data_IF_126306573459
#
_entry.id   IF_126306573459
#
_cell.length_a   1.000
_cell.length_b   1.000
_cell.length_c   1.000
_cell.angle_alpha   90.00
_cell.angle_beta   90.00
_cell.angle_gamma   90.00
#
_symmetry.space_group_name_H-M   'P 1'
#
loop_
_entity.id
_entity.type
_entity.pdbx_description
1 polymer ?
#
# COMPACT_ATOMS: atom_id res chain seq x y z
N UNK A 1 -5.49 17.65 11.20
CA UNK A 1 -5.38 16.61 9.63
C UNK A 1 -6.18 17.27 8.20
N UNK A 2 -5.88 17.65 7.17
CA UNK A 2 -6.52 18.40 5.99
C UNK A 2 -7.13 16.84 4.71
N UNK A 3 -8.13 17.17 4.82
CA UNK A 3 -8.19 16.08 3.56
C UNK A 3 -8.32 17.06 1.93
N UNK A 4 -8.20 15.96 1.04
CA UNK A 4 -8.21 16.33 -0.27
C UNK A 4 -8.79 15.35 -1.00
N UNK A 5 -9.64 15.58 -2.19
CA UNK A 5 -9.57 14.55 -3.42
C UNK A 5 -9.24 14.86 -4.56
N UNK A 6 -8.60 14.05 -5.37
CA UNK A 6 -7.99 14.20 -6.62
C UNK A 6 -8.26 13.20 -7.50
N UNK A 7 -7.92 13.32 -8.85
CA UNK A 7 -8.59 12.62 -9.52
C UNK A 7 -7.62 11.61 -9.99
N UNK A 8 -8.00 10.23 -10.25
CA UNK A 8 -7.23 9.17 -10.49
C UNK A 8 -6.97 9.28 -12.00
N UNK A 9 -6.17 8.69 -12.43
CA UNK A 9 -6.40 8.63 -14.70
C UNK A 9 -7.44 7.55 -14.72
N UNK A 10 -8.10 6.70 -13.74
CA UNK A 10 -9.16 5.71 -14.22
C UNK A 10 -10.14 6.21 -14.19
N UNK A 11 -10.74 7.95 -14.16
CA UNK A 11 -11.97 8.11 -13.36
C UNK A 11 -12.23 7.99 -12.43
N UNK A 12 -11.92 7.69 -11.16
CA UNK A 12 -12.29 7.23 -10.14
C UNK A 12 -11.59 8.68 -8.81
N UNK A 13 -11.83 8.88 -8.41
CA UNK A 13 -11.51 10.02 -7.21
C UNK A 13 -10.04 9.18 -5.94
N UNK A 14 -9.16 9.36 -6.33
CA UNK A 14 -8.60 9.27 -4.89
C UNK A 14 -8.88 10.32 -3.64
N UNK A 15 -9.49 10.10 -2.25
CA UNK A 15 -8.97 10.57 -1.49
C UNK A 15 -7.66 10.60 -0.43
N UNK A 16 -7.24 11.57 -0.33
CA UNK A 16 -6.21 11.29 1.02
C UNK A 16 -6.20 12.65 1.88
N UNK A 17 -5.59 12.41 2.98
CA UNK A 17 -5.15 12.54 4.12
C UNK A 17 -3.99 13.34 4.78
N UNK A 18 -3.91 14.21 5.15
CA UNK A 18 -2.37 14.86 5.05
C UNK A 18 -2.32 16.06 6.63
N UNK A 19 -1.32 15.12 7.24
CA UNK A 19 -0.87 15.87 8.81
C UNK A 19 0.02 16.14 8.61
N UNK A 20 0.33 17.71 9.12
CA UNK A 20 1.46 18.17 8.91
C UNK A 20 2.44 18.38 10.09
N UNK A 21 3.59 18.51 9.92
CA UNK A 21 4.04 18.64 11.23
C UNK A 21 4.17 19.68 11.61
N UNK A 22 5.05 19.99 13.14
CA UNK A 22 4.76 21.44 13.23
C UNK A 22 5.86 22.67 12.64
N UNK A 23 7.15 21.69 12.16
CA UNK A 23 8.51 22.32 11.44
C UNK A 23 7.92 22.38 10.26
N UNK A 24 8.21 23.65 9.67
CA UNK A 24 7.90 23.83 8.30
C UNK A 24 9.16 23.03 7.42
N UNK A 25 8.86 22.99 6.25
CA UNK A 25 9.87 22.34 5.22
C UNK A 25 10.33 21.01 6.08
N UNK A 26 9.65 20.13 6.32
CA UNK A 26 9.69 18.50 7.45
C UNK A 26 9.69 17.85 6.17
N UNK A 27 10.08 16.50 6.19
CA UNK A 27 9.64 15.60 5.37
C UNK A 27 8.67 14.90 4.94
N UNK A 28 8.19 14.21 3.93
CA UNK A 28 6.82 13.80 3.27
C UNK A 28 7.38 12.74 3.66
N UNK A 29 6.48 11.93 3.91
CA UNK A 29 5.94 10.34 4.15
C UNK A 29 4.95 10.20 3.99
N UNK A 30 4.58 9.33 2.13
CA UNK A 30 3.34 8.64 1.73
C UNK A 30 3.34 7.35 1.93
N UNK A 31 2.02 6.77 2.34
CA UNK A 31 1.23 5.62 3.32
C UNK A 31 0.47 5.07 1.93
N UNK A 32 0.70 3.55 1.61
CA UNK A 32 0.01 3.20 0.97
C UNK A 32 -0.31 2.08 1.61
N UNK A 33 -1.86 1.80 1.87
CA UNK A 33 -2.72 0.69 2.50
C UNK A 33 -2.62 -0.57 1.92
N UNK A 34 -2.55 -2.09 2.71
CA UNK A 34 -2.94 -3.11 1.77
C UNK A 34 -4.17 -3.47 1.35
N UNK A 35 -4.30 -4.62 0.41
CA UNK A 35 -5.57 -5.91 -0.09
C UNK A 35 -6.36 -5.38 0.90
N UNK A 36 -7.88 -4.88 0.34
CA UNK A 36 -9.15 -4.84 1.29
C UNK A 36 -8.98 -4.45 2.77
N UNK A 37 -8.12 -2.87 2.76
CA UNK A 37 -7.50 -1.98 3.42
C UNK A 37 -8.21 -0.51 3.11
N UNK A 38 -8.03 -0.03 3.76
CA UNK A 38 -8.31 1.52 3.43
C UNK A 38 -7.43 2.97 4.58
N UNK A 39 -7.04 3.91 3.66
CA UNK A 39 -6.35 5.12 4.88
C UNK A 39 -6.46 4.70 6.27
N UNK A 40 -7.92 4.98 6.66
CA UNK A 40 -8.15 5.27 8.17
C UNK A 40 -8.38 3.50 8.60
N UNK A 41 -8.14 2.29 8.34
CA UNK A 41 -8.08 1.51 8.84
C UNK A 41 -7.01 1.05 10.05
N UNK A 42 -7.75 0.60 11.05
CA UNK A 42 -6.43 0.21 12.40
C UNK A 42 -5.63 1.03 12.86
N UNK A 43 -4.46 1.28 12.98
CA UNK A 43 -3.31 2.08 13.55
C UNK A 43 -3.48 2.96 12.99
N UNK A 44 -3.58 3.47 11.63
CA UNK A 44 -2.89 3.89 10.64
C UNK A 44 -2.88 5.30 10.99
N UNK A 45 -4.20 5.78 11.83
CA UNK A 45 -4.51 7.06 11.97
C UNK A 45 -3.39 7.18 13.60
N UNK A 46 -3.18 6.51 14.38
CA UNK A 46 -2.08 6.53 15.32
C UNK A 46 -0.39 6.63 14.82
N UNK A 47 -0.45 5.86 13.61
CA UNK A 47 0.91 5.99 12.97
C UNK A 47 0.96 7.60 12.56
N UNK A 48 -0.08 7.93 11.86
CA UNK A 48 -0.02 8.80 11.33
C UNK A 48 0.50 10.10 12.18
N UNK A 49 0.21 10.50 13.96
CA UNK A 49 0.05 11.34 14.51
C UNK A 49 1.59 10.94 14.88
N UNK A 50 2.07 9.69 15.19
CA UNK A 50 2.96 9.35 15.71
C UNK A 50 4.74 9.78 15.22
N UNK A 51 4.75 9.84 13.33
CA UNK A 51 5.18 9.97 12.37
C UNK A 51 5.13 12.02 12.40
N UNK A 52 3.94 12.73 12.72
CA UNK A 52 4.08 14.13 13.12
C UNK A 52 4.40 14.17 14.24
N UNK A 53 4.30 13.81 15.33
CA UNK A 53 5.46 13.84 16.79
C UNK A 53 6.86 14.22 16.64
N UNK A 54 7.01 12.70 15.54
CA UNK A 54 8.75 12.93 14.99
C UNK A 54 9.30 13.72 14.27
N UNK A 55 8.30 14.65 13.90
CA UNK A 55 8.80 16.00 12.79
C UNK A 55 8.52 15.52 11.32
N UNK A 56 7.85 14.61 10.99
CA UNK A 56 7.84 14.35 9.63
C UNK A 56 6.04 14.35 9.13
N UNK A 57 6.07 15.08 7.85
CA UNK A 57 4.92 15.04 7.56
C UNK A 57 4.25 13.66 6.64
N UNK A 58 2.93 13.56 7.10
CA UNK A 58 2.10 12.20 7.11
C UNK A 58 0.90 12.58 5.70
N UNK A 59 1.29 11.47 5.05
CA UNK A 59 0.00 11.60 4.00
C UNK A 59 -0.17 10.15 3.47
N UNK A 60 -1.40 9.91 3.97
CA UNK A 60 -2.34 8.45 3.49
C UNK A 60 -3.35 8.56 2.34
N UNK A 61 -3.58 7.64 1.91
CA UNK A 61 -4.55 8.22 0.79
C UNK A 61 -5.34 6.21 0.27
N UNK A 62 -7.04 6.65 -0.20
CA UNK A 62 -6.92 5.27 -0.73
C UNK A 62 -7.17 4.98 -1.97
N UNK A 63 -6.68 3.74 -2.56
CA UNK A 63 -6.47 3.82 -4.35
C UNK A 63 -8.10 4.04 -4.07
N UNK A 64 -7.87 4.73 -5.62
CA UNK A 64 -9.07 5.37 -6.14
C UNK A 64 -10.18 3.72 -6.46
N UNK A 65 -9.64 2.44 -6.44
CA UNK A 65 -10.26 1.35 -6.82
C UNK A 65 -10.35 0.83 -5.26
N UNK A 66 -10.56 1.01 -4.29
CA UNK A 66 -10.34 0.49 -2.98
C UNK A 66 -11.86 -0.02 -2.60
N UNK A 67 -12.76 0.27 -3.30
CA UNK A 67 -13.91 0.13 -2.42
C UNK A 67 -14.60 0.88 -1.50
N UNK A 68 -14.03 1.57 -0.96
CA UNK A 68 -14.46 2.79 -0.21
C UNK A 68 -14.99 4.21 -0.73
N UNK A 69 -15.80 4.43 -0.53
CA UNK A 69 -16.82 5.45 -0.86
C UNK A 69 -16.47 7.17 0.24
N UNK A 70 -15.88 8.33 -0.73
CA UNK A 70 -16.21 9.12 -0.01
C UNK A 70 -17.54 9.79 1.33
N UNK A 71 -18.56 8.97 0.85
CA UNK A 71 -19.97 9.25 1.57
C UNK A 71 -19.76 7.88 2.55
N UNK A 72 -19.15 6.96 2.60
CA UNK A 72 -19.10 5.92 3.86
C UNK A 72 -17.23 5.56 3.81
N UNK A 73 -16.68 6.65 4.65
CA UNK A 73 -14.80 6.57 4.50
C UNK A 73 -14.27 4.52 5.27
N UNK A 74 -15.02 4.64 5.92
CA UNK A 74 -15.02 3.59 7.01
C UNK A 74 -15.68 2.14 6.53
N UNK A 75 -16.36 1.89 5.01
CA UNK A 75 -16.91 0.61 4.78
C UNK A 75 -16.49 0.77 2.87
N UNK A 76 -16.64 -0.89 2.66
CA UNK A 76 -16.45 -1.68 1.46
C UNK A 76 -18.27 -1.29 0.70
N UNK A 77 -18.23 0.03 0.46
CA UNK A 77 -19.63 0.04 0.04
C UNK A 77 -19.52 0.34 -1.39
N UNK A 78 -18.07 0.35 -2.63
CA UNK A 78 -18.11 0.46 -3.73
C UNK A 78 -17.27 -0.88 -3.99
N UNK A 79 -18.35 -2.43 -4.05
CA UNK A 79 -17.74 -3.22 -4.63
C UNK A 79 -17.31 -3.91 -6.02
N UNK A 80 -18.25 -2.58 -6.89
CA UNK A 80 -17.92 -3.04 -8.88
C UNK A 80 -16.81 -2.17 -8.38
N UNK A 81 -16.03 -0.57 -7.86
CA UNK A 81 -14.72 -0.24 -8.04
C UNK A 81 -14.16 -1.63 -7.23
N UNK A 82 -13.88 -2.20 -6.23
CA UNK A 82 -13.04 -2.96 -5.90
C UNK A 82 -12.49 -4.11 -6.94
N UNK A 83 -13.77 -4.88 -7.31
CA UNK A 83 -13.56 -6.01 -8.33
C UNK A 83 -12.71 -5.22 -9.48
N UNK A 84 -12.80 -4.21 -9.98
CA UNK A 84 -12.62 -3.21 -11.19
C UNK A 84 -11.11 -3.14 -10.60
N UNK A 85 -10.11 -3.16 -9.25
CA UNK A 85 -9.04 -2.98 -9.05
C UNK A 85 -7.69 -3.65 -9.90
N UNK A 86 -6.41 -3.79 -10.03
CA UNK A 86 -5.41 -4.13 -10.35
C UNK A 86 -4.23 -3.48 -10.04
N UNK A 87 -3.26 -3.99 -9.86
CA UNK A 87 -1.79 -3.33 -9.80
C UNK A 87 -1.36 -2.28 -11.03
N UNK A 88 -1.72 -2.03 -12.02
CA UNK A 88 -1.90 -0.82 -12.49
C UNK A 88 -2.36 -0.04 -11.68
N UNK A 89 -3.40 0.35 -12.10
CA UNK A 89 -4.49 1.26 -11.10
C UNK A 89 -3.69 1.58 -9.50
N UNK A 90 -3.35 0.84 -9.16
CA UNK A 90 -2.40 1.40 -7.62
C UNK A 90 -1.21 1.67 -7.90
N UNK A 91 -0.58 1.47 -8.95
CA UNK A 91 0.95 2.36 -9.29
C UNK A 91 0.41 3.65 -9.54
N UNK A 92 -0.61 3.33 -10.56
CA UNK A 92 -1.14 5.03 -11.41
C UNK A 92 -1.58 5.86 -10.04
N UNK A 93 -2.24 5.46 -9.41
CA UNK A 93 -2.99 6.02 -8.07
C UNK A 93 -1.33 6.78 -7.45
N UNK A 94 -0.55 5.90 -7.26
CA UNK A 94 0.63 6.46 -6.18
C UNK A 94 1.25 7.45 -6.82
N UNK A 95 1.29 7.44 -8.22
CA UNK A 95 2.25 8.26 -9.19
C UNK A 95 1.26 9.74 -8.30
N UNK A 96 -0.08 9.36 -8.70
CA UNK A 96 -0.49 10.60 -9.24
C UNK A 96 -0.98 11.21 -7.75
N UNK A 97 -0.72 10.74 -6.45
CA UNK A 97 -0.42 11.10 -5.38
C UNK A 97 0.67 12.19 -5.34
N UNK A 98 1.78 11.21 -5.48
CA UNK A 98 3.17 11.98 -5.54
C UNK A 98 3.07 12.75 -6.02
N UNK A 99 2.78 13.02 -7.74
CA UNK A 99 2.54 14.46 -8.51
C UNK A 99 2.13 15.45 -7.63
N UNK A 100 0.90 15.02 -7.22
CA UNK A 100 0.00 15.91 -6.13
C UNK A 100 0.37 16.65 -5.62
N UNK A 101 1.43 16.08 -4.57
CA UNK A 101 2.48 16.02 -3.58
C UNK A 101 3.41 17.12 -3.95
N UNK A 102 3.89 17.18 -5.20
CA UNK A 102 4.77 18.16 -5.81
C UNK A 102 4.09 19.40 -5.71
N UNK A 103 3.39 19.33 -7.05
CA UNK A 103 2.55 20.37 -7.45
C UNK A 103 1.85 21.40 -5.83
N UNK A 104 1.38 20.35 -5.22
CA UNK A 104 0.43 21.10 -4.00
C UNK A 104 1.06 21.83 -2.66
N UNK A 105 2.14 20.95 -2.32
CA UNK A 105 2.72 21.12 -0.76
C UNK A 105 4.26 21.90 -1.18
N UNK A 106 4.78 21.94 -2.21
CA UNK A 106 6.01 22.84 -1.95
C UNK A 106 6.11 23.81 -0.92
N UNK A 107 5.51 24.62 -0.37
CA UNK A 107 5.69 25.60 0.84
C UNK A 107 5.23 25.23 2.11
N UNK A 108 5.28 24.04 1.92
CA UNK A 108 5.00 23.35 3.17
C UNK A 108 5.99 22.05 3.72
N UNK A 109 6.16 21.49 2.72
CA UNK A 109 6.78 20.44 2.94
C UNK A 109 8.22 20.48 1.70
N UNK A 110 9.30 19.35 2.47
CA UNK A 110 10.36 19.49 2.17
C UNK A 110 10.83 18.32 0.85
N UNK A 111 10.23 18.55 -0.62
CA UNK A 111 9.85 18.27 -1.34
C UNK A 111 11.45 17.04 -2.07
N UNK A 112 12.66 17.63 -1.65
CA UNK A 112 13.64 16.90 -1.96
C UNK A 112 13.66 15.45 -0.75
N UNK A 113 12.68 15.24 0.56
CA UNK A 113 12.80 14.08 0.78
C UNK A 113 11.28 13.64 1.45
N UNK A 114 11.16 12.79 -0.38
CA UNK A 114 9.67 12.25 0.01
C UNK A 114 10.32 10.77 0.45
N UNK A 115 9.27 10.40 1.42
CA UNK A 115 9.36 8.91 1.87
C UNK A 115 8.07 7.78 1.55
N UNK A 116 8.56 6.79 0.75
CA UNK A 116 7.36 5.71 1.13
C UNK A 116 7.22 5.16 2.46
N UNK A 117 5.83 4.58 3.07
CA UNK A 117 5.72 3.23 4.00
C UNK A 117 4.63 2.69 2.85
N UNK A 118 4.66 1.40 2.64
CA UNK A 118 3.28 0.71 2.55
C UNK A 118 3.94 -0.68 3.32
N UNK A 119 2.32 -0.88 3.42
CA UNK A 119 1.46 -1.87 4.20
C UNK A 119 0.83 -3.16 3.42
N UNK A 120 1.91 -4.25 3.26
CA UNK A 120 1.10 -5.68 2.98
C UNK A 120 1.43 -5.30 0.99
N UNK A 121 0.10 -5.60 0.38
CA UNK A 121 0.12 -5.17 -1.02
C UNK A 121 0.62 -3.59 -1.15
N UNK A 122 0.53 -3.11 -0.57
CA UNK A 122 0.80 -1.76 -0.26
C UNK A 122 2.54 -1.22 -0.27
N UNK A 123 3.04 -2.41 0.44
CA UNK A 123 4.62 -2.60 0.38
C UNK A 123 4.63 -2.92 -1.11
N UNK A 124 4.32 -3.70 -1.85
CA UNK A 124 5.03 -4.63 -2.75
C UNK A 124 5.15 -3.13 -3.99
N UNK A 125 3.54 -2.76 -3.99
CA UNK A 125 3.61 -1.18 -4.70
C UNK A 125 4.53 -0.14 -4.51
N UNK A 126 4.41 0.31 -3.01
CA UNK A 126 5.60 1.36 -3.03
C UNK A 126 6.90 0.64 -3.27
N UNK A 127 7.74 -0.47 -3.21
CA UNK A 127 9.02 -1.46 -3.78
C UNK A 127 8.66 -0.99 -5.20
N UNK A 128 8.07 -1.54 -5.94
CA UNK A 128 7.81 -0.90 -7.55
C UNK A 128 7.99 0.29 -7.65
N UNK A 129 7.09 1.71 -6.96
CA UNK A 129 7.52 2.75 -7.44
C UNK A 129 8.64 3.42 -6.60
N UNK A 130 9.16 2.80 -5.69
CA UNK A 130 10.44 3.06 -5.28
C UNK A 130 11.83 3.36 -6.34
N UNK A 131 11.52 1.83 -6.97
CA UNK A 131 12.72 1.48 -7.59
C UNK A 131 12.30 1.82 -8.89
N UNK A 132 11.51 2.60 -9.47
CA UNK A 132 11.58 3.73 -10.73
C UNK A 132 11.67 5.30 -10.67
N UNK A 133 11.53 5.49 -9.47
CA UNK A 133 10.90 7.01 -8.94
C UNK A 133 11.79 7.57 -7.95
N UNK A 134 13.01 8.38 -8.41
CA UNK A 134 14.03 8.86 -8.12
C UNK A 134 14.11 9.83 -6.91
N UNK A 135 12.71 10.65 -7.62
CA UNK A 135 12.55 11.55 -5.73
C UNK A 135 12.26 10.86 -4.57
N UNK A 136 11.85 9.49 -4.52
CA UNK A 136 11.65 8.37 -3.41
C UNK A 136 13.17 8.38 -2.88
N UNK A 137 13.16 9.04 -1.58
CA UNK A 137 14.72 8.79 -0.93
C UNK A 137 14.95 8.03 0.02
N UNK A 138 13.80 7.17 0.63
CA UNK A 138 13.35 5.99 1.82
C UNK A 138 12.28 5.28 1.37
N UNK A 139 12.47 4.07 1.86
CA UNK A 139 11.34 3.37 2.04
C UNK A 139 11.15 2.59 3.13
N UNK A 140 9.58 2.35 3.66
CA UNK A 140 9.83 1.06 4.71
C UNK A 140 8.78 0.49 4.24
N UNK A 141 8.99 -0.73 3.92
CA UNK A 141 8.17 -1.83 3.57
C UNK A 141 7.81 -2.77 5.22
N UNK A 142 6.21 -2.31 5.58
CA UNK A 142 5.72 -3.03 6.64
C UNK A 142 4.46 -4.05 6.42
N UNK A 143 4.86 -5.67 7.05
CA UNK A 143 4.51 -6.71 6.37
C UNK A 143 3.97 -6.49 4.99
N UNK A 144 4.84 -6.29 4.28
CA UNK A 144 4.91 -6.41 2.93
C UNK A 144 5.12 -8.14 1.96
N UNK A 145 4.46 -7.83 1.06
CA UNK A 145 4.79 -9.34 -0.03
C UNK A 145 6.04 -8.41 -0.50
N UNK A 146 6.74 -10.38 -0.88
CA UNK A 146 7.85 -10.21 -1.63
C UNK A 146 7.72 -10.50 -3.10
N UNK A 147 6.63 -10.62 -3.79
CA UNK A 147 6.01 -11.25 -5.05
C UNK A 147 4.68 -11.55 -5.00
N UNK A 148 4.22 -10.84 -6.07
CA UNK A 148 2.88 -10.57 -6.25
C UNK A 148 2.06 -11.99 -6.70
N UNK A 149 2.97 -13.09 -7.24
CA UNK A 149 2.66 -14.32 -8.03
C UNK A 149 2.50 -15.01 -7.15
N UNK A 150 3.10 -14.76 -6.21
CA UNK A 150 2.59 -15.81 -4.62
C UNK A 150 1.39 -15.50 -4.04
N UNK A 151 0.66 -14.71 -4.96
CA UNK A 151 -1.05 -14.02 -4.81
C UNK A 151 -2.16 -14.42 -5.69
N UNK A 152 -1.55 -15.02 -6.54
CA UNK A 152 -1.98 -15.80 -7.77
C UNK A 152 -2.13 -17.07 -7.63
N UNK A 153 -3.70 -17.62 -7.47
CA UNK A 153 -4.03 -19.11 -7.29
C UNK A 153 -4.03 -19.60 -8.94
N UNK A 154 -2.90 -20.00 -9.55
CA UNK A 154 -3.00 -20.57 -11.04
C UNK A 154 -4.03 -21.82 -11.29
N UNK A 155 -4.16 -22.99 -9.89
CA UNK A 155 -4.95 -23.65 -10.63
C UNK A 155 -6.36 -23.15 -10.60
N UNK A 156 -7.24 -22.05 -10.22
CA UNK A 156 -8.24 -21.55 -9.97
C UNK A 156 -8.62 -20.40 -11.50
N UNK A 157 -7.17 -20.18 -12.43
CA UNK A 157 -7.52 -19.16 -13.21
C UNK A 157 -8.12 -19.15 -14.53
N UNK A 158 -8.66 -20.78 -14.95
CA UNK A 158 -9.73 -21.22 -15.90
C UNK A 158 -10.57 -21.08 -15.47
N UNK A 159 -11.93 -21.36 -13.74
CA UNK A 159 -12.68 -20.86 -13.79
C UNK A 159 -12.87 -19.60 -13.45
N UNK A 160 -12.03 -18.80 -13.31
CA UNK A 160 -12.13 -17.16 -12.78
C UNK A 160 -12.14 -16.65 -14.25
N UNK A 161 -11.43 -16.73 -15.54
CA UNK A 161 -11.49 -16.77 -16.62
C UNK A 161 -13.36 -17.21 -17.31
N UNK A 162 -13.77 -18.47 -16.69
CA UNK A 162 -14.80 -18.47 -17.36
C UNK A 162 -16.17 -17.81 -16.53
N UNK A 163 -15.59 -17.90 -15.33
CA UNK A 163 -17.25 -16.82 -14.43
C UNK A 163 -17.05 -15.54 -14.40
N UNK A 164 -15.53 -14.81 -15.45
CA UNK A 164 -15.60 -13.56 -15.34
C UNK A 164 -15.31 -13.00 -13.80
N UNK A 165 -15.60 -13.72 -12.56
CA UNK A 165 -15.33 -13.25 -11.27
C UNK A 165 -15.11 -14.36 -10.44
N UNK A 166 -13.96 -14.11 -8.99
CA UNK A 166 -14.24 -15.08 -7.76
C UNK A 166 -13.70 -13.73 -6.97
N UNK A 167 -14.26 -14.76 -5.88
CA UNK A 167 -14.75 -13.53 -4.66
C UNK A 167 -13.79 -13.70 -3.48
N UNK A 168 -13.13 -13.09 -3.03
CA UNK A 168 -12.33 -13.32 -1.51
C UNK A 168 -13.21 -12.85 -0.07
N UNK A 169 -13.27 -13.69 0.84
CA UNK A 169 -14.16 -13.60 1.77
C UNK A 169 -12.86 -11.94 2.85
N UNK A 170 -13.58 -11.24 2.90
CA UNK A 170 -13.50 -9.93 4.24
C UNK A 170 -13.81 -10.56 5.79
N UNK A 171 -12.99 -11.15 6.54
CA UNK A 171 -13.88 -11.59 7.57
C UNK A 171 -14.18 -10.50 8.65
N UNK A 172 -13.10 -9.65 8.23
CA UNK A 172 -13.41 -8.43 9.44
C UNK A 172 -14.90 -7.53 8.71
N UNK A 173 -15.47 -7.71 7.75
CA UNK A 173 -16.64 -7.06 7.09
C UNK A 173 -17.75 -7.90 6.96
N UNK A 174 -17.42 -9.31 7.38
CA UNK A 174 -18.24 -10.24 6.80
C UNK A 174 -18.93 -10.08 4.93
N UNK A 175 -18.06 -9.73 4.42
CA UNK A 175 -18.44 -9.50 2.96
C UNK A 175 -17.65 -10.04 2.01
N UNK A 176 -18.46 -10.86 0.63
CA UNK A 176 -17.72 -11.39 -0.39
C UNK A 176 -17.42 -10.22 -0.84
N UNK A 177 -15.83 -10.17 -1.11
CA UNK A 177 -15.16 -9.41 -2.22
C UNK A 177 -14.94 -9.59 -3.94
N UNK A 178 -15.23 -9.19 -4.68
CA UNK A 178 -15.23 -9.32 -5.96
C UNK A 178 -13.98 -9.08 -6.46
N UNK A 179 -13.34 -10.30 -7.23
CA UNK A 179 -12.30 -9.86 -7.72
C UNK A 179 -12.81 -10.30 -9.84
N UNK A 180 -12.66 -9.18 -10.71
CA UNK A 180 -12.98 -9.36 -11.87
C UNK A 180 -11.81 -10.03 -12.44
N UNK A 181 -11.83 -10.97 -13.91
CA UNK A 181 -10.89 -11.49 -14.27
C UNK A 181 -9.78 -10.52 -15.06
N UNK A 182 -10.42 -9.83 -15.11
CA UNK A 182 -9.64 -8.15 -16.04
C UNK A 182 -8.05 -8.09 -14.89
N UNK A 183 -8.37 -8.63 -13.47
CA UNK A 183 -7.06 -8.41 -12.49
C UNK A 183 -6.13 -9.42 -13.03
N UNK A 184 -6.22 -10.62 -13.52
CA UNK A 184 -5.68 -11.29 -13.94
C UNK A 184 -5.10 -11.15 -15.23
N UNK A 185 -5.72 -10.66 -15.86
CA UNK A 185 -5.25 -10.05 -17.36
C UNK A 185 -4.43 -8.75 -17.30
N UNK A 186 -4.63 -7.88 -16.54
CA UNK A 186 -3.44 -6.95 -15.95
C UNK A 186 -2.32 -7.41 -15.56
N UNK A 187 -1.94 -8.54 -14.58
CA UNK A 187 -0.91 -9.20 -14.32
C UNK A 187 -0.08 -9.79 -14.96
N UNK A 188 -0.86 -11.02 -15.70
CA UNK A 188 -0.01 -11.46 -16.97
C UNK A 188 0.39 -10.22 -17.96
N UNK A 189 -0.73 -9.27 -18.06
CA UNK A 189 0.13 -8.49 -19.52
C UNK A 189 1.12 -7.67 -19.22
N UNK A 190 1.68 -7.31 -17.93
CA UNK A 190 2.21 -6.04 -17.12
C UNK A 190 3.32 -7.29 -16.11
N UNK A 191 3.23 -8.41 -16.25
CA UNK A 191 4.23 -9.31 -15.23
C UNK A 191 5.36 -8.91 -15.10
N UNK A 192 6.17 -8.51 -15.60
CA UNK A 192 7.88 -8.12 -15.71
C UNK A 192 7.96 -6.13 -15.45
N UNK A 193 6.57 -5.82 -15.39
CA UNK A 193 6.53 -4.43 -14.32
C UNK A 193 5.99 -4.48 -12.72
N UNK A 194 5.79 -5.84 -12.44
CA UNK A 194 5.05 -5.99 -11.44
C UNK A 194 6.19 -7.09 -10.33
N UNK A 195 7.46 -7.57 -11.42
CA UNK A 195 8.19 -7.82 -10.67
C UNK A 195 9.27 -7.35 -9.43
N UNK A 196 8.53 -7.83 -7.92
CA UNK A 196 8.98 -6.84 -6.50
C UNK A 196 10.42 -7.83 -6.67
N UNK A 197 10.95 -8.98 -6.71
CA UNK A 197 12.33 -9.15 -7.15
C UNK A 197 13.44 -8.88 -7.77
N UNK A 198 12.81 -8.16 -9.06
CA UNK A 198 13.35 -6.98 -9.56
C UNK A 198 13.56 -6.21 -9.44
N UNK A 199 12.66 -5.40 -8.93
CA UNK A 199 12.43 -3.79 -8.49
C UNK A 199 13.58 -4.12 -7.16
N UNK A 200 13.21 -4.88 -6.10
CA UNK A 200 14.14 -4.99 -5.14
C UNK A 200 15.85 -4.74 -5.39
N UNK A 201 16.19 -5.41 -6.70
CA UNK A 201 17.97 -5.73 -7.00
C UNK A 201 18.26 -4.16 -7.46
N UNK A 202 17.54 -3.03 -8.34
CA UNK A 202 17.04 -2.00 -7.90
C UNK A 202 17.30 -0.58 -7.11
N UNK A 203 16.88 -1.20 -6.00
CA UNK A 203 16.43 -0.38 -5.26
C UNK A 203 18.15 -0.04 -4.33
N UNK A 204 18.68 0.85 -4.71
CA UNK A 204 20.10 1.92 -3.59
C UNK A 204 19.37 2.32 -2.46
N UNK A 205 18.17 3.33 -2.25
CA UNK A 205 17.89 4.10 -1.06
C UNK A 205 17.72 2.81 -0.04
N UNK A 206 17.61 4.26 1.33
CA UNK A 206 17.88 3.26 2.52
C UNK A 206 15.99 2.59 2.05
N UNK A 207 16.01 1.39 3.06
CA UNK A 207 14.65 0.68 3.29
C UNK A 207 14.64 -0.08 4.51
N UNK A 208 13.81 0.48 5.40
CA UNK A 208 13.67 -0.61 6.28
C UNK A 208 12.35 -1.64 6.30
N UNK A 209 12.73 -2.72 6.63
CA UNK A 209 11.65 -3.75 6.22
C UNK A 209 11.02 -4.52 8.05
N UNK A 210 10.32 -3.90 8.35
CA UNK A 210 9.40 -4.63 9.53
C UNK A 210 8.46 -5.45 9.39
N UNK A 211 8.64 -6.30 10.14
CA UNK A 211 7.64 -8.04 9.66
C UNK A 211 7.34 -8.80 11.48
N UNK A 212 6.48 -8.87 11.82
CA UNK A 212 5.92 -9.53 13.19
C UNK A 212 6.59 -11.16 12.39
N UNK A 213 6.81 -12.08 13.13
CA UNK A 213 7.14 -13.58 12.65
C UNK A 213 6.12 -13.94 13.35
N UNK A 214 5.11 -13.88 13.23
CA UNK A 214 4.19 -14.51 13.77
C UNK A 214 2.72 -14.38 12.17
N UNK A 215 3.34 -13.44 11.56
CA UNK A 215 2.02 -13.38 10.11
C UNK A 215 1.36 -14.21 9.66
N UNK A 216 0.61 -15.04 10.35
CA UNK A 216 0.07 -15.62 9.30
C UNK A 216 -0.69 -15.31 7.69
N UNK A 217 -0.92 -13.83 7.48
CA UNK A 217 -1.39 -13.21 5.99
C UNK A 217 -0.21 -13.45 4.99
N UNK A 218 0.70 -12.90 5.47
CA UNK A 218 2.18 -12.24 4.97
C UNK A 218 3.12 -13.37 5.50
N UNK A 219 3.88 -14.47 5.18
CA UNK A 219 4.54 -15.38 6.19
C UNK A 219 6.25 -14.09 6.02
N UNK A 220 6.90 -14.44 7.34
CA UNK A 220 7.83 -13.53 7.79
C UNK A 220 8.90 -13.66 6.72
N UNK A 221 9.26 -15.14 6.23
CA UNK A 221 10.07 -15.60 4.69
C UNK A 221 9.99 -14.56 3.60
N UNK A 222 8.82 -13.88 3.45
CA UNK A 222 8.83 -12.67 2.31
C UNK A 222 9.72 -11.18 2.72
N UNK A 223 9.75 -11.37 4.87
CA UNK A 223 10.17 -10.06 4.45
C UNK A 223 12.05 -10.25 4.51
N UNK A 224 12.52 -12.03 4.74
CA UNK A 224 13.92 -12.46 4.47
C UNK A 224 13.92 -12.70 3.04
N UNK A 225 12.85 -12.77 2.00
CA UNK A 225 13.27 -12.43 0.69
C UNK A 225 13.58 -11.14 0.21
N UNK A 226 13.14 -10.10 0.58
CA UNK A 226 12.94 -8.74 0.57
C UNK A 226 14.52 -8.14 0.78
N UNK A 227 14.64 -8.53 2.33
CA UNK A 227 15.89 -8.08 2.14
C UNK A 227 17.50 -8.70 2.01
N UNK A 228 17.01 -10.33 1.38
CA UNK A 228 18.03 -10.91 0.89
C UNK A 228 18.47 -10.24 -1.04
N UNK A 229 17.50 -9.37 -0.88
CA UNK A 229 17.61 -8.81 -2.26
C UNK A 229 17.55 -7.13 -2.62
N UNK A 230 17.58 -6.57 -1.02
CA UNK A 230 18.12 -4.91 -1.22
C UNK A 230 19.52 -4.52 -0.88
N UNK A 231 19.90 -4.30 -1.07
CA UNK A 231 21.34 -4.74 -0.86
C UNK A 231 21.50 -3.18 0.68
N UNK A 232 20.53 -2.19 0.32
CA UNK A 232 20.62 -1.16 1.44
C UNK A 232 19.28 -1.33 2.13
N UNK A 233 19.40 -2.54 2.91
CA UNK A 233 18.14 -2.35 3.81
C UNK A 233 18.46 -3.10 5.43
N UNK A 234 17.83 -2.65 6.18
CA UNK A 234 17.75 -3.26 7.38
C UNK A 234 16.33 -4.08 8.16
N UNK A 235 16.36 -5.39 7.92
CA UNK A 235 15.13 -6.00 8.94
C UNK A 235 15.34 -5.99 9.85
N UNK A 236 14.16 -5.65 10.49
CA UNK A 236 13.20 -5.42 11.86
C UNK A 236 12.36 -6.57 12.08
N UNK A 237 12.10 -7.68 12.75
CA UNK A 237 11.93 -8.72 12.95
C UNK A 237 11.31 -7.93 14.61
N UNK A 238 9.78 -8.08 14.87
CA UNK A 238 9.05 -8.31 15.93
C UNK A 238 8.62 -9.67 16.12
N UNK A 239 9.03 -9.73 17.12
CA UNK A 239 8.68 -11.23 18.14
C UNK A 239 7.39 -11.47 18.46
N UNK A 240 6.69 -12.35 18.36
CA UNK A 240 5.75 -13.12 18.57
C UNK A 240 4.33 -12.08 18.61
N UNK A 241 4.83 -11.72 17.25
CA UNK A 241 3.57 -10.20 16.79
C UNK A 241 2.86 -10.62 15.42
N UNK A 242 1.72 -10.68 14.79
CA UNK A 242 1.35 -10.27 13.93
C UNK A 242 0.60 -8.68 13.71
N UNK A 243 1.04 -8.54 12.36
CA UNK A 243 1.17 -6.81 12.56
C UNK A 243 -0.71 -6.64 11.99
N UNK A 244 -1.41 -7.73 11.59
CA UNK A 244 -2.50 -7.26 11.39
C UNK A 244 -3.72 -7.27 12.93
N UNK A 245 -2.79 -7.42 14.03
CA UNK A 245 -3.97 -7.64 15.21
C UNK A 245 -2.99 -6.87 16.27
N UNK A 246 -2.72 -5.19 16.04
CA UNK A 246 -2.22 -4.46 16.94
C UNK A 246 -3.51 -4.04 18.21
N UNK A 247 -4.45 -4.43 17.83
CA UNK A 247 -5.49 -4.10 19.13
C UNK A 247 -5.58 -5.55 19.80
N UNK A 248 -6.02 -5.12 20.91
CA UNK A 248 -5.93 -6.03 21.75
C UNK A 248 -6.83 -6.61 22.15
N UNK A 249 -7.57 -7.86 21.30
CA UNK A 249 -8.98 -8.53 21.25
C UNK A 249 -9.77 -8.09 22.70
N UNK A 250 -11.00 -7.46 22.41
CA UNK A 250 -11.94 -7.13 23.32
C UNK A 250 -12.37 -8.39 24.44
N UNK A 251 -11.33 -9.34 24.36
CA UNK A 251 -12.39 -10.42 24.42
C UNK A 251 -10.99 -11.16 25.22
N UNK A 252 -10.20 -10.38 25.90
CA UNK A 252 -9.29 -11.00 26.88
C UNK A 252 -9.38 -10.27 28.41
#
# INVERSE_FOLDING_TARGET
>A
MKTFVIPSQRNKNITLDINFAKTVNSPLVIFSHGFKGFKDWGPFNTVSDIFVQSGLNFLKFNFSHNGVSSERPLEFSDLEAFGNNNFSIELEDLESVIEWAKNNLEQKVDLSRIYLLGHSRGGGISILKAATNSSIKKLVSWASVSDFEKRIENDKVSLWKERGVVYVFNSRTNQQMPLYYQFYEDYINNKSHFSIPKACRKLSIPTLIIHGDNDQTVDFNEAEELYANISNSILLKIEDSCLLYTSPSPRD
#
